data_IF_440586503530
#
_entry.id   IF_440586503530
#
_cell.length_a   1.000
_cell.length_b   1.000
_cell.length_c   1.000
_cell.angle_alpha   90.00
_cell.angle_beta   90.00
_cell.angle_gamma   90.00
#
_symmetry.space_group_name_H-M   'P 1'
#
loop_
_entity.id
_entity.type
_entity.pdbx_description
1 polymer ?
#
# COMPACT_ATOMS: atom_id res chain seq x y z
N UNK A 1 8.31 25.26 5.32
CA UNK A 1 7.41 24.44 5.22
C UNK A 1 7.37 22.97 4.79
N UNK A 2 8.10 22.66 3.51
CA UNK A 2 8.37 21.42 2.79
C UNK A 2 8.87 20.45 2.98
N UNK A 3 9.58 20.24 4.14
CA UNK A 3 10.70 19.89 5.15
C UNK A 3 9.42 18.60 5.73
N UNK A 4 8.80 19.50 6.55
CA UNK A 4 7.60 19.08 7.19
C UNK A 4 6.80 17.75 6.37
N UNK A 5 6.27 17.83 5.34
CA UNK A 5 5.69 16.86 3.84
C UNK A 5 6.36 15.73 3.86
N UNK A 6 7.65 16.28 3.13
CA UNK A 6 8.70 14.89 2.92
C UNK A 6 8.88 14.26 3.59
N UNK A 7 9.11 14.77 4.99
CA UNK A 7 9.10 13.31 6.34
C UNK A 7 7.85 12.76 6.20
N UNK A 8 6.77 13.61 6.40
CA UNK A 8 5.18 12.58 6.28
C UNK A 8 5.30 11.98 5.40
N UNK A 9 5.67 12.65 3.81
CA UNK A 9 5.86 11.71 2.51
C UNK A 9 6.84 10.59 2.87
N UNK A 10 7.73 10.54 3.25
CA UNK A 10 8.67 9.42 3.94
C UNK A 10 8.45 8.22 4.97
N UNK A 11 7.63 8.92 6.15
CA UNK A 11 6.66 8.05 6.72
C UNK A 11 6.32 6.90 6.52
N UNK A 12 5.25 7.13 5.42
CA UNK A 12 4.15 6.60 4.63
C UNK A 12 4.68 5.36 4.34
N UNK A 13 5.68 4.94 3.14
CA UNK A 13 6.39 3.94 2.82
C UNK A 13 7.39 3.14 3.80
N UNK A 14 7.70 3.99 4.85
CA UNK A 14 8.55 3.39 6.05
C UNK A 14 7.89 2.29 6.70
N UNK A 15 6.57 2.68 6.88
CA UNK A 15 5.50 2.26 8.10
C UNK A 15 5.32 0.98 7.04
N UNK A 16 5.00 0.55 6.02
CA UNK A 16 4.63 -0.58 5.32
C UNK A 16 5.99 -1.64 5.27
N UNK A 17 7.44 -0.85 5.34
CA UNK A 17 8.76 -1.81 5.10
C UNK A 17 9.20 -2.52 6.79
N UNK A 18 8.32 -1.28 8.05
CA UNK A 18 8.29 -1.91 9.25
C UNK A 18 7.59 -3.33 9.37
N UNK A 19 6.54 -3.29 8.44
CA UNK A 19 5.45 -3.84 9.10
C UNK A 19 5.64 -5.41 8.10
N UNK A 20 6.53 -4.94 7.31
CA UNK A 20 7.18 -6.29 6.23
C UNK A 20 8.69 -6.86 6.65
N UNK A 21 8.83 -5.93 7.96
CA UNK A 21 10.18 -6.61 8.80
C UNK A 21 9.55 -7.38 10.04
N UNK A 22 8.51 -7.08 10.70
CA UNK A 22 8.06 -7.60 11.44
C UNK A 22 7.39 -8.62 11.23
N UNK A 23 6.66 -8.50 9.94
CA UNK A 23 6.10 -10.26 9.62
C UNK A 23 7.46 -11.20 9.21
N UNK A 24 8.27 -10.95 8.69
CA UNK A 24 9.15 -11.30 8.60
C UNK A 24 9.88 -12.37 9.99
N UNK A 25 9.88 -11.13 10.81
CA UNK A 25 10.42 -11.58 12.42
C UNK A 25 9.64 -12.52 13.15
N UNK A 26 8.20 -12.42 12.90
CA UNK A 26 7.27 -13.63 13.31
C UNK A 26 7.23 -14.74 12.42
N UNK A 27 7.02 -15.02 11.13
CA UNK A 27 7.75 -15.90 10.65
C UNK A 27 9.20 -16.65 10.88
N UNK A 28 10.15 -16.05 10.96
CA UNK A 28 10.80 -16.85 11.90
C UNK A 28 11.07 -17.50 13.43
N UNK A 29 9.90 -17.02 13.84
CA UNK A 29 9.20 -17.01 15.55
C UNK A 29 8.39 -18.37 15.84
N UNK A 30 8.10 -18.80 14.17
CA UNK A 30 6.94 -20.03 14.38
C UNK A 30 6.33 -19.90 14.85
N UNK A 31 5.51 -18.24 14.74
CA UNK A 31 4.15 -17.97 15.21
C UNK A 31 3.29 -18.14 14.12
N UNK A 32 2.81 -18.79 13.81
CA UNK A 32 1.64 -19.01 12.49
C UNK A 32 0.59 -17.86 12.60
N UNK A 33 1.17 -16.64 12.37
CA UNK A 33 0.16 -15.49 11.62
C UNK A 33 0.01 -15.65 9.76
N UNK A 34 -1.34 -15.39 9.53
CA UNK A 34 -1.71 -15.71 8.35
C UNK A 34 -1.17 -14.47 7.34
N UNK A 35 -0.15 -13.77 8.13
CA UNK A 35 -0.31 -12.60 7.15
C UNK A 35 1.06 -12.62 6.17
N UNK A 36 0.94 -12.43 5.06
CA UNK A 36 2.31 -13.04 4.13
C UNK A 36 3.02 -11.18 4.11
N UNK A 37 4.21 -11.63 4.46
CA UNK A 37 5.20 -10.03 4.78
C UNK A 37 5.79 -9.64 3.00
N UNK A 38 5.77 -10.43 2.12
CA UNK A 38 5.41 -10.55 0.67
C UNK A 38 4.62 -9.41 -0.03
N UNK A 39 3.49 -8.80 1.13
CA UNK A 39 2.57 -8.10 0.30
C UNK A 39 3.15 -6.54 0.65
N UNK A 40 3.13 -6.81 2.05
CA UNK A 40 4.11 -5.81 2.81
C UNK A 40 5.23 -4.86 2.02
N UNK A 41 6.03 -6.04 1.98
CA UNK A 41 6.73 -5.25 1.32
C UNK A 41 6.61 -4.69 -0.38
N UNK A 42 6.14 -5.56 -1.12
CA UNK A 42 5.40 -5.11 -2.25
C UNK A 42 4.58 -3.53 -2.05
N UNK A 43 3.85 -3.45 -1.34
CA UNK A 43 3.07 -2.51 -1.19
C UNK A 43 3.68 -1.51 -0.87
N UNK A 44 4.87 -1.61 0.34
CA UNK A 44 6.05 -0.53 0.37
C UNK A 44 6.67 0.12 -0.76
N UNK A 45 6.89 -1.14 -1.81
CA UNK A 45 7.74 -0.30 -2.93
C UNK A 45 6.76 0.46 -3.95
N UNK A 46 5.78 -0.45 -3.65
CA UNK A 46 4.85 0.85 -4.73
C UNK A 46 4.65 2.14 -4.35
N UNK A 47 4.48 2.45 -2.49
CA UNK A 47 4.34 3.17 -2.14
C UNK A 47 5.13 4.57 -2.41
N UNK A 48 6.45 4.02 -2.22
CA UNK A 48 7.69 4.17 -2.34
C UNK A 48 8.01 5.19 -3.51
N UNK A 49 7.51 4.08 -4.85
CA UNK A 49 7.62 4.79 -6.28
C UNK A 49 6.70 5.87 -6.46
N UNK A 50 5.38 5.88 -5.79
CA UNK A 50 4.58 6.66 -5.71
C UNK A 50 5.35 8.52 -5.37
N UNK A 51 6.01 8.18 -3.78
CA UNK A 51 6.47 8.98 -3.44
C UNK A 51 7.64 9.91 -4.04
N UNK A 52 7.96 8.85 -4.54
CA UNK A 52 9.56 9.31 -5.24
C UNK A 52 8.92 10.37 -6.39
N UNK A 53 7.98 9.69 -7.08
CA UNK A 53 7.09 10.48 -8.69
C UNK A 53 6.85 11.55 -8.36
N UNK A 54 5.71 12.11 -7.04
CA UNK A 54 5.28 12.95 -6.13
C UNK A 54 6.68 13.96 -5.79
N UNK A 55 7.34 13.52 -5.46
CA UNK A 55 9.17 14.26 -5.10
C UNK A 55 9.39 14.95 -6.80
N UNK A 56 9.64 14.50 -7.83
CA UNK A 56 9.66 14.59 -9.21
C UNK A 56 9.02 15.96 -9.41
N UNK A 57 7.67 15.67 -9.04
CA UNK A 57 6.53 16.39 -9.76
C UNK A 57 6.61 17.58 -9.21
N UNK A 58 6.57 17.84 -7.64
CA UNK A 58 6.33 18.94 -6.87
C UNK A 58 7.62 19.49 -7.33
N UNK A 59 9.13 19.27 -7.55
CA UNK A 59 10.17 20.00 -8.11
C UNK A 59 10.39 20.04 -9.06
N UNK A 60 9.51 19.45 -10.44
CA UNK A 60 9.65 20.30 -11.96
C UNK A 60 8.25 20.30 -12.04
N UNK A 61 7.46 20.15 -12.04
CA UNK A 61 5.99 20.21 -12.67
C UNK A 61 5.11 21.45 -12.02
N UNK A 62 4.76 21.65 -10.48
CA UNK A 62 3.85 21.77 -9.65
C UNK A 62 4.29 23.61 -9.75
N UNK A 63 5.70 23.84 -9.41
CA UNK A 63 6.03 25.34 -9.62
C UNK A 63 5.28 26.22 -10.72
N UNK A 64 5.99 25.49 -11.84
CA UNK A 64 5.76 25.92 -13.28
C UNK A 64 3.51 26.01 -13.48
N UNK A 65 3.04 25.01 -12.63
CA UNK A 65 1.52 24.63 -12.69
C UNK A 65 1.13 26.05 -12.39
N UNK A 66 1.64 26.26 -11.03
CA UNK A 66 1.03 27.07 -10.02
C UNK A 66 1.24 28.24 -10.40
N UNK A 67 2.24 28.86 -10.81
CA UNK A 67 2.87 30.04 -11.87
C UNK A 67 1.65 30.56 -13.37
N UNK A 68 1.30 29.21 -13.54
CA UNK A 68 0.38 29.40 -15.07
C UNK A 68 -1.07 29.24 -14.23
N UNK A 69 -1.70 28.57 -13.44
CA UNK A 69 -2.63 28.51 -13.06
C UNK A 69 -3.12 29.72 -11.85
N UNK A 70 -3.34 31.03 -12.25
CA UNK A 70 -3.94 32.22 -11.16
C UNK A 70 -3.52 31.63 -9.89
N UNK A 71 -2.58 32.43 -8.84
CA UNK A 71 -1.99 32.27 -7.45
C UNK A 71 -3.15 32.72 -6.47
N UNK A 72 -4.23 32.93 -7.20
CA UNK A 72 -5.51 33.88 -5.80
C UNK A 72 -6.10 32.36 -5.46
N UNK A 73 -6.44 31.28 -6.12
CA UNK A 73 -7.83 30.56 -5.71
C UNK A 73 -6.95 29.56 -4.82
N UNK A 74 -5.72 28.72 -4.99
CA UNK A 74 -4.91 27.67 -4.22
C UNK A 74 -3.84 27.68 -4.25
N UNK A 75 -2.87 27.85 -2.94
CA UNK A 75 -1.44 27.63 -2.56
C UNK A 75 -1.22 26.70 -2.65
N UNK A 76 0.39 26.82 -2.79
CA UNK A 76 1.37 25.86 -3.10
C UNK A 76 1.17 24.19 -2.69
N UNK A 77 1.04 24.63 -0.99
CA UNK A 77 0.73 23.80 -0.17
C UNK A 77 -0.70 22.65 -0.20
N UNK A 78 -1.42 23.13 -0.99
CA UNK A 78 -2.56 22.49 -1.25
C UNK A 78 -2.81 21.67 -2.19
N UNK A 79 -1.55 21.97 -3.15
CA UNK A 79 -1.34 21.14 -4.98
C UNK A 79 -0.34 19.77 -3.81
N UNK A 80 0.98 20.60 -3.20
CA UNK A 80 1.35 19.17 -2.64
C UNK A 80 0.27 18.37 -1.53
N UNK A 81 -0.42 18.74 -0.82
CA UNK A 81 -1.10 17.58 -0.12
C UNK A 81 -2.20 17.10 -0.83
N UNK A 82 -2.47 17.18 -1.55
CA UNK A 82 -3.35 16.64 -2.91
C UNK A 82 -2.58 15.78 -3.88
N UNK A 83 -1.45 15.94 -4.34
CA UNK A 83 -0.83 15.32 -4.97
C UNK A 83 -0.46 13.72 -4.58
N UNK A 84 -0.30 13.61 -3.68
CA UNK A 84 0.57 12.14 -3.06
C UNK A 84 -1.23 10.99 -2.88
N UNK A 85 -2.37 11.56 -2.92
CA UNK A 85 -3.33 10.66 -2.78
C UNK A 85 -3.95 10.62 -4.62
N UNK A 86 -3.51 11.81 -5.74
CA UNK A 86 -3.84 11.32 -7.19
C UNK A 86 -2.81 10.72 -7.34
N UNK A 87 -1.63 10.66 -6.97
CA UNK A 87 -0.20 9.88 -7.93
C UNK A 87 -0.86 8.56 -7.05
N UNK A 88 -1.31 7.96 -6.03
CA UNK A 88 -1.02 6.69 -5.29
C UNK A 88 -2.73 6.20 -5.70
N UNK A 89 -3.32 6.82 -6.47
CA UNK A 89 -4.95 6.69 -7.28
C UNK A 89 -4.70 6.59 -8.78
N UNK A 90 -4.03 7.38 -9.29
CA UNK A 90 -3.49 6.47 -10.51
C UNK A 90 -2.64 5.71 -10.67
N UNK A 91 -1.53 5.62 -10.02
CA UNK A 91 -0.87 4.56 -10.16
C UNK A 91 -1.23 3.05 -10.08
N UNK A 92 -2.21 3.21 -8.25
CA UNK A 92 -3.14 1.93 -8.37
C UNK A 92 -3.56 1.42 -9.71
N UNK A 93 -4.40 2.16 -10.19
CA UNK A 93 -4.85 1.94 -11.39
C UNK A 93 -4.10 1.09 -12.70
N UNK A 94 -3.16 2.14 -12.86
CA UNK A 94 -2.13 1.48 -13.93
C UNK A 94 -1.74 0.06 -13.35
N UNK A 95 -1.12 -0.11 -12.15
CA UNK A 95 -0.66 -1.47 -11.57
C UNK A 95 -1.14 -2.66 -11.36
N UNK A 96 -2.73 -2.49 -11.96
CA UNK A 96 -3.79 -3.19 -11.62
C UNK A 96 -4.56 -3.39 -10.02
N UNK A 97 -5.15 -2.54 -9.58
CA UNK A 97 -5.51 -2.08 -8.07
C UNK A 97 -5.21 -3.70 -7.38
N UNK A 98 -4.73 -4.20 -6.28
CA UNK A 98 -4.58 -4.92 -5.46
C UNK A 98 -5.10 -6.22 -6.25
N UNK A 99 -4.83 -7.13 -6.26
CA UNK A 99 -4.93 -8.56 -7.05
C UNK A 99 -6.19 -8.39 -5.67
N UNK A 100 -7.33 -9.12 -5.79
CA UNK A 100 -8.30 -9.00 -4.91
C UNK A 100 -7.88 -9.51 -4.08
N UNK A 101 -8.37 -9.08 -2.60
CA UNK A 101 -7.58 -9.74 -1.27
C UNK A 101 -8.43 -11.22 -1.54
N UNK A 102 -8.13 -12.12 -1.70
CA UNK A 102 -8.72 -13.32 -2.01
C UNK A 102 -8.61 -14.15 -0.74
N UNK A 103 -9.88 -13.59 0.44
CA UNK A 103 -10.57 -13.98 1.70
C UNK A 103 -10.76 -15.10 1.06
N UNK A 104 -9.97 -15.96 0.99
CA UNK A 104 -9.98 -17.74 1.11
C UNK A 104 -10.85 -18.04 2.11
N UNK A 105 -12.16 -18.54 1.16
CA UNK A 105 -13.15 -18.46 2.56
C UNK A 105 -12.51 -19.64 3.36
N UNK A 106 -12.79 -19.51 5.04
CA UNK A 106 -12.43 -20.47 5.53
C UNK A 106 -12.83 -21.47 5.12
N UNK A 107 -12.17 -23.07 5.34
CA UNK A 107 -12.74 -24.32 5.03
C UNK A 107 -13.90 -24.19 6.18
N UNK A 108 -15.24 -24.42 4.88
CA UNK A 108 -16.15 -24.79 6.32
C UNK A 108 -16.26 -25.85 6.91
N UNK A 109 -16.31 -26.19 8.14
CA UNK A 109 -16.18 -27.22 8.82
C UNK A 109 -17.15 -28.59 8.83
N UNK A 110 -18.28 -28.51 7.64
CA UNK A 110 -19.52 -29.00 8.25
C UNK A 110 -19.68 -30.55 6.68
N UNK A 111 -18.68 -30.73 6.18
CA UNK A 111 -18.76 -31.92 4.98
C UNK A 111 -17.79 -32.99 5.39
N UNK A 112 -17.62 -33.06 6.63
CA UNK A 112 -16.69 -34.56 6.99
C UNK A 112 -17.41 -35.53 7.60
N UNK A 113 -18.63 -34.96 8.44
CA UNK A 113 -19.33 -36.50 8.87
C UNK A 113 -20.09 -37.52 8.08
N UNK A 114 -20.37 -37.42 7.14
CA UNK A 114 -21.29 -38.34 6.50
C UNK A 114 -20.24 -39.31 5.76
N UNK A 115 -19.59 -39.96 6.07
CA UNK A 115 -18.70 -40.96 5.44
C UNK A 115 -19.30 -42.19 6.46
N UNK A 116 -20.29 -43.34 5.52
CA UNK A 116 -20.92 -44.36 6.55
C UNK A 116 -19.41 -45.31 6.58
N UNK A 117 -19.51 -45.60 7.73
CA UNK A 117 -18.97 -47.11 8.44
C UNK A 117 -19.44 -48.09 7.96
N UNK A 118 -19.16 -48.58 6.76
CA UNK A 118 -19.69 -49.59 5.78
C UNK A 118 -17.84 -50.15 4.99
N UNK A 119 -17.70 -51.62 5.32
CA UNK A 119 -18.17 -52.75 6.33
C UNK A 119 -17.11 -53.88 6.32
N UNK A 120 -16.27 -54.69 7.14
CA UNK A 120 -15.95 -55.29 7.23
C UNK A 120 -16.16 -56.86 6.26
N UNK A 121 -14.78 -57.04 5.54
CA UNK A 121 -14.43 -58.62 5.23
C UNK A 121 -13.15 -58.64 4.38
#
# INVERSE_FOLDING_TARGET
MHIALYIVWFLIPSFFFIMAAWGLLEKFSNKHKKENPGDFFKQGIFVLACVLLCVLIDQTILPAVSEALIPEYLSLGFWQVVLLPLVLLIGSKLVGGSSPILISRAPHPSRDQNKPKDKKR
#
